data_IF_379784790635
#
_entry.id   IF_379784790635
#
_cell.length_a   1.000
_cell.length_b   1.000
_cell.length_c   1.000
_cell.angle_alpha   90.00
_cell.angle_beta   90.00
_cell.angle_gamma   90.00
#
_symmetry.space_group_name_H-M   'P 1'
#
loop_
_entity.id
_entity.type
_entity.pdbx_description
1 polymer ?
#
# COMPACT_ATOMS: atom_id res chain seq x y z
N UNK A 1 11.76 -5.77 -12.56
CA UNK A 1 12.38 -6.74 -13.15
C UNK A 1 12.96 -7.42 -12.14
N UNK A 2 12.59 -9.15 -12.25
CA UNK A 2 13.66 -9.80 -11.02
C UNK A 2 14.94 -10.03 -11.56
N UNK A 3 16.17 -10.31 -10.66
CA UNK A 3 17.53 -10.13 -10.87
C UNK A 3 17.95 -11.23 -12.07
N UNK A 4 17.54 -12.59 -11.95
CA UNK A 4 17.73 -13.27 -12.84
C UNK A 4 17.42 -12.79 -14.16
N UNK A 5 16.48 -12.44 -14.92
CA UNK A 5 16.12 -11.41 -15.84
C UNK A 5 17.20 -10.55 -16.14
N UNK A 6 17.41 -9.25 -15.25
CA UNK A 6 18.60 -8.90 -15.52
C UNK A 6 19.75 -9.23 -16.33
N UNK A 7 20.42 -10.30 -14.73
CA UNK A 7 21.53 -11.27 -15.38
C UNK A 7 21.43 -11.67 -16.83
N UNK A 8 20.20 -11.81 -17.23
CA UNK A 8 20.23 -12.71 -18.99
C UNK A 8 20.16 -11.74 -19.59
N UNK A 9 19.65 -10.32 -19.21
CA UNK A 9 19.41 -9.05 -20.11
C UNK A 9 21.36 -8.60 -20.49
N UNK A 10 22.03 -8.28 -19.16
CA UNK A 10 23.56 -8.04 -19.05
C UNK A 10 24.33 -8.99 -20.09
N UNK A 11 24.12 -10.51 -20.05
CA UNK A 11 24.81 -11.47 -20.56
C UNK A 11 24.73 -10.82 -22.31
N UNK A 12 23.64 -10.38 -22.86
CA UNK A 12 23.27 -10.36 -24.33
C UNK A 12 24.16 -9.40 -24.60
N UNK A 13 24.50 -8.09 -23.78
CA UNK A 13 25.30 -7.32 -23.95
C UNK A 13 26.88 -7.85 -23.61
N UNK A 14 27.42 -8.37 -23.39
CA UNK A 14 28.44 -9.11 -22.98
C UNK A 14 29.09 -8.50 -21.52
N UNK A 15 28.12 -8.30 -20.70
CA UNK A 15 28.39 -7.99 -19.58
C UNK A 15 28.16 -8.53 -18.43
N UNK A 16 28.99 -9.61 -17.62
CA UNK A 16 28.80 -10.59 -16.47
C UNK A 16 28.44 -9.71 -15.16
N UNK A 17 27.49 -9.70 -14.68
CA UNK A 17 26.84 -9.80 -13.35
C UNK A 17 26.19 -10.39 -12.79
N UNK A 18 26.44 -11.17 -11.79
CA UNK A 18 26.00 -12.22 -10.97
C UNK A 18 24.83 -11.75 -10.43
N UNK A 19 23.69 -12.57 -9.94
CA UNK A 19 22.60 -11.94 -9.07
C UNK A 19 22.42 -12.07 -7.74
N UNK A 20 23.80 -12.79 -7.24
CA UNK A 20 23.89 -12.42 -6.11
C UNK A 20 24.37 -11.06 -5.53
N UNK A 21 25.62 -10.30 -6.33
CA UNK A 21 26.00 -9.09 -6.16
C UNK A 21 24.97 -7.83 -6.64
N UNK A 22 24.37 -8.48 -7.79
CA UNK A 22 22.86 -7.65 -8.01
C UNK A 22 22.13 -7.00 -6.50
N UNK A 23 21.43 -8.50 -6.36
CA UNK A 23 21.08 -8.68 -4.36
C UNK A 23 22.02 -7.88 -3.42
N UNK A 24 23.40 -7.79 -3.37
CA UNK A 24 23.49 -7.21 -2.44
C UNK A 24 23.90 -5.84 -2.48
N UNK A 25 23.98 -5.30 -3.96
CA UNK A 25 23.81 -3.43 -4.52
C UNK A 25 22.34 -3.29 -3.74
N UNK A 26 21.18 -4.08 -3.85
CA UNK A 26 20.00 -3.97 -3.77
C UNK A 26 19.74 -3.54 -2.26
N UNK A 27 20.08 -4.95 -1.41
CA UNK A 27 20.49 -4.18 -0.11
C UNK A 27 20.76 -3.29 0.49
N UNK A 28 22.10 -2.72 -0.22
CA UNK A 28 23.03 -1.74 0.64
C UNK A 28 22.35 -0.61 0.14
N UNK A 29 21.92 -0.24 -1.26
CA UNK A 29 21.14 0.51 -2.27
C UNK A 29 19.29 0.80 -1.15
N UNK A 30 19.20 -0.29 -0.41
CA UNK A 30 17.78 0.14 -0.06
C UNK A 30 18.11 0.94 1.75
N UNK A 31 19.16 0.25 2.14
CA UNK A 31 19.83 0.59 3.67
C UNK A 31 20.13 1.94 3.32
N UNK A 32 20.99 2.61 2.49
CA UNK A 32 21.09 4.30 2.29
C UNK A 32 19.40 5.05 1.88
N UNK A 33 18.66 4.14 1.17
CA UNK A 33 17.38 5.18 1.01
C UNK A 33 16.15 5.12 2.13
N UNK A 34 16.80 4.53 3.04
CA UNK A 34 15.58 4.02 3.93
C UNK A 34 15.41 5.43 4.97
N UNK A 35 16.35 6.36 5.12
CA UNK A 35 16.25 7.67 5.83
C UNK A 35 15.07 8.26 4.72
N UNK A 36 15.19 8.41 3.35
CA UNK A 36 14.35 9.22 2.60
C UNK A 36 12.88 8.43 2.49
N UNK A 37 12.63 7.08 2.92
CA UNK A 37 11.54 6.35 2.84
C UNK A 37 10.97 6.94 3.90
N UNK A 38 11.50 7.50 4.90
CA UNK A 38 11.24 7.45 6.19
C UNK A 38 10.54 9.07 6.69
N UNK A 39 11.39 9.87 5.88
CA UNK A 39 10.97 10.91 5.43
C UNK A 39 9.57 11.18 4.66
N UNK A 40 9.87 10.56 4.02
CA UNK A 40 8.40 10.84 2.65
C UNK A 40 6.95 9.79 3.50
N UNK A 41 7.54 8.88 4.57
CA UNK A 41 5.86 8.61 5.27
C UNK A 41 5.63 9.77 6.39
N UNK A 42 7.08 10.59 6.84
CA UNK A 42 6.41 11.53 8.04
C UNK A 42 6.03 12.69 7.42
N UNK A 43 6.41 13.18 6.11
CA UNK A 43 5.64 14.05 5.08
C UNK A 43 3.90 13.85 5.24
N UNK A 44 3.91 12.60 4.34
CA UNK A 44 2.66 12.34 4.64
C UNK A 44 1.56 12.40 5.48
N UNK A 45 1.67 12.07 6.73
CA UNK A 45 1.21 12.18 7.95
C UNK A 45 1.36 13.37 8.44
N UNK A 46 1.72 14.66 7.64
CA UNK A 46 1.38 15.94 8.20
C UNK A 46 0.28 16.23 7.52
N UNK A 47 -0.20 15.22 6.12
CA UNK A 47 -1.19 15.73 5.48
C UNK A 47 -2.86 15.27 6.36
N UNK A 48 -3.95 16.21 6.12
CA UNK A 48 -4.84 16.13 6.47
C UNK A 48 -5.88 14.97 5.91
N UNK A 49 -4.94 14.18 4.88
CA UNK A 49 -6.28 12.92 3.97
C UNK A 49 -4.51 11.92 4.12
N UNK A 50 -4.99 11.05 4.13
CA UNK A 50 -3.95 9.94 3.72
C UNK A 50 -4.95 8.67 3.24
N UNK A 51 -4.51 8.60 2.25
CA UNK A 51 -4.65 6.86 1.36
C UNK A 51 -3.40 5.86 1.89
N UNK A 52 -4.52 4.58 2.12
CA UNK A 52 -4.03 3.27 2.33
C UNK A 52 -4.21 2.43 1.90
N UNK A 53 -3.34 1.37 1.55
CA UNK A 53 -3.80 0.26 0.89
C UNK A 53 -2.50 -0.92 0.80
N UNK A 54 -3.03 -1.93 1.32
CA UNK A 54 -1.88 -2.90 1.00
C UNK A 54 -2.01 -4.27 -0.21
N UNK A 55 -0.69 -4.87 -0.65
CA UNK A 55 -0.89 -5.73 -1.08
C UNK A 55 0.27 -6.80 -1.00
N UNK A 56 -0.54 -8.49 -1.38
CA UNK A 56 0.39 -9.18 -0.86
C UNK A 56 1.69 -9.38 -2.66
N UNK A 57 2.49 -9.35 -1.42
CA UNK A 57 3.69 -9.77 -1.59
C UNK A 57 4.34 -11.08 -1.57
N UNK A 58 4.75 -11.88 -2.65
CA UNK A 58 5.23 -13.72 -2.83
C UNK A 58 6.88 -12.96 -2.44
N UNK A 59 7.26 -13.58 -1.11
CA UNK A 59 8.69 -13.53 -0.74
C UNK A 59 9.46 -14.91 -0.58
N UNK A 60 10.53 -14.75 -0.77
CA UNK A 60 11.62 -16.45 -0.41
C UNK A 60 11.29 -16.29 1.24
N UNK A 61 11.50 -18.02 1.36
CA UNK A 61 11.86 -17.75 2.35
C UNK A 61 12.56 -18.97 2.37
N UNK A 62 14.17 -18.41 3.01
CA UNK A 62 15.40 -19.20 2.66
C UNK A 62 15.41 -20.73 3.52
N UNK A 63 15.97 -21.64 3.20
CA UNK A 63 15.71 -23.15 3.38
C UNK A 63 14.48 -23.76 3.85
N UNK A 64 13.47 -23.39 3.19
CA UNK A 64 12.46 -23.70 3.13
C UNK A 64 11.30 -24.56 1.62
N UNK A 65 11.99 -24.34 0.90
CA UNK A 65 11.32 -23.90 -0.80
C UNK A 65 10.55 -24.10 -1.21
N UNK A 66 9.86 -22.74 -0.49
CA UNK A 66 8.36 -22.50 -0.52
C UNK A 66 8.78 -20.80 -0.68
N UNK A 67 7.73 -19.70 -1.34
CA UNK A 67 7.58 -18.89 -1.24
C UNK A 67 6.52 -18.63 0.36
N UNK A 68 6.83 -17.61 0.93
CA UNK A 68 5.71 -17.07 1.83
C UNK A 68 5.16 -15.86 1.19
N UNK A 69 3.78 -15.29 1.66
CA UNK A 69 3.25 -14.42 1.91
C UNK A 69 3.41 -13.28 2.34
N UNK A 70 4.22 -12.13 2.04
CA UNK A 70 4.48 -10.80 2.75
C UNK A 70 3.56 -9.54 2.24
N UNK A 71 3.65 -8.26 2.38
CA UNK A 71 2.81 -7.41 2.38
C UNK A 71 3.68 -6.26 1.91
N UNK A 72 3.13 -5.99 1.27
CA UNK A 72 3.65 -4.22 0.65
C UNK A 72 2.30 -2.98 0.86
N UNK A 73 3.03 -2.48 2.17
CA UNK A 73 1.87 -1.65 2.54
C UNK A 73 1.96 0.28 2.00
N UNK A 74 0.96 0.64 1.00
CA UNK A 74 0.96 1.56 0.33
C UNK A 74 0.31 2.80 0.83
N UNK A 75 1.30 4.44 1.16
CA UNK A 75 0.68 5.34 1.97
C UNK A 75 0.95 6.20 1.20
N UNK A 76 -0.61 7.34 0.42
CA UNK A 76 -0.44 7.79 -0.15
C UNK A 76 -1.08 9.38 0.43
N UNK A 77 -0.60 10.62 -0.11
CA UNK A 77 -0.81 11.90 0.54
C UNK A 77 -0.87 12.44 -1.21
N UNK A 78 -2.36 12.64 -1.80
CA UNK A 78 -2.70 13.67 -2.89
C UNK A 78 -3.90 14.52 -2.59
N UNK A 79 -2.82 15.78 -2.32
CA UNK A 79 -4.13 17.35 -1.90
C UNK A 79 -4.93 17.83 -2.94
N UNK A 80 -4.72 17.54 -4.39
CA UNK A 80 -4.97 18.52 -5.58
C UNK A 80 -6.42 17.83 -5.99
N UNK A 81 -6.82 16.70 -5.50
CA UNK A 81 -8.62 16.55 -5.93
C UNK A 81 -9.02 17.73 -4.85
N UNK A 82 -8.71 17.99 -3.54
CA UNK A 82 -9.19 19.23 -2.69
C UNK A 82 -8.50 20.06 -2.71
N UNK A 83 -8.01 21.11 -3.88
CA UNK A 83 -7.57 22.16 -4.06
C UNK A 83 -6.54 22.80 -3.10
N UNK A 84 -5.33 21.49 -3.43
CA UNK A 84 -4.35 21.28 -2.04
C UNK A 84 -2.93 21.54 -3.63
N UNK A 85 -1.91 22.80 -3.54
CA UNK A 85 -1.00 22.51 -4.64
C UNK A 85 0.40 22.03 -4.61
N UNK A 86 0.19 20.93 -3.19
CA UNK A 86 1.32 20.27 -3.13
C UNK A 86 1.37 18.71 -4.00
N UNK A 87 3.04 18.58 -4.65
CA UNK A 87 2.86 17.46 -5.31
C UNK A 87 2.84 16.00 -3.99
N UNK A 88 1.91 15.26 -4.94
CA UNK A 88 1.62 13.78 -4.74
C UNK A 88 2.85 12.69 -4.01
N UNK A 89 2.40 12.39 -2.76
CA UNK A 89 3.91 11.40 -2.03
C UNK A 89 3.27 10.44 -1.47
N UNK A 90 3.78 9.41 -2.29
CA UNK A 90 4.30 8.41 -2.03
C UNK A 90 5.06 7.67 -0.78
N UNK A 91 4.90 6.39 -0.08
CA UNK A 91 5.98 5.60 0.71
C UNK A 91 5.32 4.13 0.70
N UNK A 92 5.88 3.43 0.70
CA UNK A 92 5.61 1.89 0.80
C UNK A 92 6.88 1.54 2.37
N UNK A 93 6.01 0.07 2.99
CA UNK A 93 6.36 -0.65 3.68
C UNK A 93 6.45 -1.71 3.76
N UNK A 94 7.74 -2.63 3.72
CA UNK A 94 7.38 -4.21 3.85
C UNK A 94 7.17 -4.62 4.86
N UNK A 95 6.24 -5.53 5.15
CA UNK A 95 5.85 -6.16 6.34
C UNK A 95 5.79 -7.89 5.85
N UNK A 96 6.06 -8.60 6.83
CA UNK A 96 5.71 -10.08 6.61
C UNK A 96 4.40 -10.49 6.92
N UNK A 97 3.52 -9.35 7.54
CA UNK A 97 2.02 -9.28 8.56
C UNK A 97 1.38 -8.40 8.46
N UNK A 98 -0.24 -8.89 8.09
CA UNK A 98 -1.03 -8.05 7.70
C UNK A 98 -1.57 -7.59 8.77
N UNK A 99 -1.14 -8.08 9.62
CA UNK A 99 -2.08 -7.62 11.51
C UNK A 99 -1.78 -5.59 11.93
N UNK A 100 -2.63 -5.43 12.38
CA UNK A 100 -3.25 -4.14 12.68
C UNK A 100 -2.03 -3.67 13.57
N UNK A 101 -1.01 -4.22 13.93
CA UNK A 101 -0.16 -4.02 14.33
C UNK A 101 0.95 -3.14 13.39
N UNK A 102 1.27 -3.35 12.34
CA UNK A 102 1.59 -2.80 11.29
C UNK A 102 1.60 -1.63 11.02
N UNK A 103 0.45 -1.39 10.61
CA UNK A 103 -0.38 -0.34 10.29
C UNK A 103 -0.14 0.80 11.61
N UNK A 104 -0.30 0.43 12.84
CA UNK A 104 -0.19 1.21 14.08
C UNK A 104 0.72 1.54 14.44
N UNK A 105 1.91 0.81 13.66
CA UNK A 105 3.56 1.49 14.12
C UNK A 105 3.59 2.41 12.99
N UNK A 106 2.86 2.30 11.38
CA UNK A 106 3.35 3.06 10.35
C UNK A 106 3.10 4.32 10.78
N UNK A 107 1.91 4.45 10.89
CA UNK A 107 0.95 5.38 11.38
C UNK A 107 0.69 6.63 12.82
N UNK A 108 1.59 5.76 13.71
CA UNK A 108 1.70 6.22 14.66
C UNK A 108 1.79 7.62 14.65
N UNK A 109 0.79 8.32 15.51
CA UNK A 109 0.61 9.85 15.85
C UNK A 109 -0.09 10.30 14.61
N UNK A 110 -0.27 10.31 13.53
CA UNK A 110 -1.32 10.03 12.42
C UNK A 110 -2.52 10.56 13.64
N UNK A 111 -3.02 11.88 12.80
CA UNK A 111 -4.36 12.30 13.02
C UNK A 111 -5.15 12.71 12.02
N UNK A 112 -6.17 12.35 11.08
CA UNK A 112 -6.97 12.79 10.06
C UNK A 112 -7.89 12.23 9.57
N UNK A 113 -7.87 12.51 8.35
CA UNK A 113 -8.71 10.80 7.86
C UNK A 113 -7.78 9.90 6.56
N UNK A 114 -8.16 8.61 6.83
CA UNK A 114 -7.11 7.80 6.40
C UNK A 114 -8.79 7.21 5.49
N UNK A 115 -8.24 6.96 3.99
CA UNK A 115 -9.06 6.30 3.64
C UNK A 115 -8.24 4.80 2.94
N UNK A 116 -9.20 3.80 3.27
CA UNK A 116 -8.91 2.70 2.82
C UNK A 116 -10.06 1.80 2.16
N UNK A 117 -9.77 0.46 2.37
CA UNK A 117 -10.49 -0.29 1.55
C UNK A 117 -12.05 -1.05 2.21
N UNK A 118 -12.01 -0.38 3.44
CA UNK A 118 -12.43 -1.06 4.75
C UNK A 118 -12.15 -2.73 5.60
N UNK A 119 -10.46 -3.19 5.14
CA UNK A 119 -10.49 -3.90 5.88
C UNK A 119 -9.67 -3.42 7.19
N UNK A 120 -10.26 -4.92 8.30
CA UNK A 120 -10.43 -4.55 9.73
C UNK A 120 -9.31 -4.00 10.56
N UNK A 121 -8.01 -4.35 10.17
CA UNK A 121 -6.99 -3.93 10.67
C UNK A 121 -6.69 -2.04 10.64
N UNK A 122 -7.49 -1.76 9.91
CA UNK A 122 -7.49 0.25 10.07
C UNK A 122 -8.77 0.21 11.55
N UNK A 123 -9.27 -0.82 11.64
CA UNK A 123 -10.37 -0.10 12.95
C UNK A 123 -9.67 0.13 14.34
N UNK A 124 -8.81 -0.56 14.19
CA UNK A 124 -7.52 -0.41 15.54
C UNK A 124 -7.08 1.17 15.60
N UNK A 125 -7.15 2.20 14.53
CA UNK A 125 -6.69 3.01 14.75
C UNK A 125 -7.93 4.47 14.94
N UNK A 126 -9.19 3.98 14.33
CA UNK A 126 -10.32 4.22 14.47
C UNK A 126 -10.85 4.62 15.94
N UNK A 127 -10.27 3.67 18.11
CA UNK A 127 -10.89 3.73 17.77
C UNK A 127 -11.01 4.60 19.12
N UNK A 128 -12.24 4.83 19.99
CA UNK A 128 -13.14 5.75 20.46
C UNK A 128 -11.69 5.90 22.16
N UNK A 129 -11.15 4.98 22.72
CA UNK A 129 -10.56 5.32 23.93
C UNK A 129 -9.18 5.56 23.68
N UNK A 130 -8.58 6.46 22.59
CA UNK A 130 -8.37 7.68 22.53
C UNK A 130 -8.66 8.83 22.02
N UNK A 131 -9.86 9.29 22.67
CA UNK A 131 -10.50 10.82 22.82
C UNK A 131 -10.97 10.88 21.00
N UNK A 132 -11.24 12.16 21.12
CA UNK A 132 -11.64 12.77 19.84
C UNK A 132 -10.31 13.20 18.85
N UNK A 133 -9.15 12.57 19.29
CA UNK A 133 -7.77 12.81 18.63
C UNK A 133 -7.72 11.35 17.88
N UNK A 134 -8.71 10.69 17.28
CA UNK A 134 -8.39 8.84 16.65
C UNK A 134 -8.68 9.95 15.06
N UNK A 135 -7.98 8.82 14.28
CA UNK A 135 -8.40 8.77 12.72
C UNK A 135 -9.51 8.61 12.43
N UNK A 136 -10.12 8.95 11.52
CA UNK A 136 -11.38 9.36 11.15
C UNK A 136 -11.57 8.52 9.60
N UNK A 137 -12.11 6.83 10.03
CA UNK A 137 -11.90 5.96 8.68
C UNK A 137 -12.88 6.72 7.44
N UNK A 138 -12.38 6.51 6.13
CA UNK A 138 -13.02 6.85 5.41
C UNK A 138 -13.14 6.04 4.20
N UNK A 139 -14.38 5.37 3.41
CA UNK A 139 -14.07 4.19 2.55
C UNK A 139 -14.15 4.25 1.06
N UNK A 140 -13.61 3.73 0.67
CA UNK A 140 -12.73 3.52 -0.32
C UNK A 140 -13.74 3.47 -1.39
N UNK A 141 -14.69 4.51 -2.46
CA UNK A 141 -16.01 4.55 -3.19
C UNK A 141 -15.23 3.64 -4.45
N UNK A 142 -14.01 3.35 -4.96
CA UNK A 142 -13.66 2.42 -6.02
C UNK A 142 -14.10 1.13 -5.07
N UNK A 143 -13.52 0.76 -4.15
CA UNK A 143 -13.70 -0.97 -3.03
C UNK A 143 -15.52 -0.92 -3.05
N UNK A 144 -16.18 -0.19 -2.39
CA UNK A 144 -17.24 -0.03 -2.64
C UNK A 144 -17.75 -0.60 -3.87
N UNK A 145 -17.92 0.38 -5.09
CA UNK A 145 -18.40 0.17 -6.44
C UNK A 145 -18.20 -1.22 -6.98
N UNK A 146 -17.23 -2.12 -6.51
CA UNK A 146 -16.24 -3.16 -7.28
C UNK A 146 -17.47 -4.18 -6.72
N UNK A 147 -17.70 -4.09 -5.23
CA UNK A 147 -18.59 -4.87 -4.49
C UNK A 147 -20.25 -4.78 -5.40
N UNK A 148 -20.69 -3.98 -5.48
CA UNK A 148 -22.10 -3.97 -6.29
C UNK A 148 -21.64 -4.54 -7.85
N UNK A 149 -20.90 -3.75 -8.56
CA UNK A 149 -20.20 -4.70 -9.93
C UNK A 149 -20.23 -6.04 -10.13
N UNK A 150 -19.24 -6.73 -8.95
CA UNK A 150 -19.35 -8.13 -8.87
C UNK A 150 -20.68 -8.48 -8.60
N UNK A 151 -22.00 -8.26 -7.98
CA UNK A 151 -23.49 -8.77 -7.68
C UNK A 151 -23.87 -8.14 -9.25
N UNK A 152 -23.63 -7.10 -9.77
CA UNK A 152 -24.16 -7.20 -11.21
C UNK A 152 -23.93 -8.10 -12.40
N UNK A 153 -22.55 -8.26 -12.57
CA UNK A 153 -21.71 -9.04 -13.37
C UNK A 153 -22.21 -10.46 -12.78
N UNK A 154 -22.73 -11.02 -11.81
CA UNK A 154 -22.88 -12.48 -11.60
C UNK A 154 -24.71 -12.21 -12.13
N UNK A 155 -25.34 -10.89 -12.19
CA UNK A 155 -26.52 -10.91 -12.77
C UNK A 155 -27.66 -11.31 -11.50
N UNK A 156 -27.10 -11.15 -10.00
CA UNK A 156 -28.19 -11.68 -8.82
C UNK A 156 -28.57 -10.80 -8.27
N UNK A 157 -28.52 -9.55 -8.62
CA UNK A 157 -29.29 -8.02 -7.89
C UNK A 157 -29.74 -6.78 -8.81
N UNK A 158 -30.83 -6.84 -9.02
CA UNK A 158 -31.73 -5.82 -9.79
C UNK A 158 -30.95 -4.07 -8.70
N UNK A 159 -31.03 -4.35 -7.65
CA UNK A 159 -30.46 -3.12 -7.17
C UNK A 159 -28.76 -2.65 -7.52
N UNK A 160 -27.75 -3.75 -6.99
CA UNK A 160 -26.76 -3.60 -7.70
C UNK A 160 -26.67 -3.03 -8.86
N UNK A 161 -27.60 -3.27 -10.01
CA UNK A 161 -27.43 -2.58 -11.18
C UNK A 161 -27.55 -1.37 -11.76
N UNK A 162 -28.68 -1.26 -10.38
CA UNK A 162 -29.13 0.07 -10.76
C UNK A 162 -27.97 1.14 -9.37
N UNK A 163 -27.14 0.78 -8.53
CA UNK A 163 -26.04 1.33 -8.15
C UNK A 163 -25.28 1.54 -9.27
N UNK A 164 -24.50 0.14 -9.23
CA UNK A 164 -23.45 0.56 -10.30
C UNK A 164 -24.14 1.73 -11.57
N UNK A 165 -24.79 1.66 -12.13
CA UNK A 165 -24.83 2.50 -13.53
C UNK A 165 -25.51 3.87 -12.33
N UNK A 166 -25.89 4.32 -11.18
CA UNK A 166 -25.56 5.93 -10.58
C UNK A 166 -24.05 6.23 -10.09
N UNK A 167 -23.38 5.09 -9.86
CA UNK A 167 -21.77 5.51 -9.68
C UNK A 167 -20.84 5.06 -10.80
N UNK A 168 -21.55 5.54 -12.13
CA UNK A 168 -20.52 5.57 -13.24
C UNK A 168 -20.16 7.06 -13.10
N UNK A 169 -18.79 7.09 -13.85
CA UNK A 169 -18.39 8.72 -14.16
C UNK A 169 -19.28 9.67 -14.98
#
# INVERSE_FOLDING_TARGET
LPLYRQEAIYARDQVEIDRSQMAQWMGKLGFELEPLADYALARIKQGERVFADETTLPTLAPGSGKAKTAYLWTYVRDDRPFGGSGPPIVAYRFEDSRAGECVARHLDGYRGILQVDGYAAYNRLARSDRGNDGVMLAACWSHVRRKFYELHAAGSSVIASQTVAQMAP
#
